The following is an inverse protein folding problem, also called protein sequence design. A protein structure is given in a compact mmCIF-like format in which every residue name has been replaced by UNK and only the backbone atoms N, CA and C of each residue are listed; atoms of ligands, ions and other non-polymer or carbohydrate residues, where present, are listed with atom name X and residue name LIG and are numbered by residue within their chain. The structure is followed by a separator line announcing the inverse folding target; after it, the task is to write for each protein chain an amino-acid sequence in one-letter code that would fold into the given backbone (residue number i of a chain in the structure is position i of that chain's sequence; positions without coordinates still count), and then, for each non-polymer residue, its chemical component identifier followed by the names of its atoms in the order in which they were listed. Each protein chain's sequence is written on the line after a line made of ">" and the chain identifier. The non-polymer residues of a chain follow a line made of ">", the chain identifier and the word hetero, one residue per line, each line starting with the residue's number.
data_IF_643937324703
#
_entry.id   IF_643937324703
#
_cell.length_a   1.000
_cell.length_b   1.000
_cell.length_c   1.000
_cell.angle_alpha   90.00
_cell.angle_beta   90.00
_cell.angle_gamma   90.00
#
_symmetry.space_group_name_H-M   'P 1'
#
loop_
_entity.id
_entity.type
_entity.pdbx_description
1 polymer ?
#
# COMPACT_ATOMS: atom_id res chain seq x y z
N UNK A 1 6.52 -50.06 26.34
CA UNK A 1 6.17 -50.89 24.75
C UNK A 1 5.69 -49.67 24.11
N UNK A 2 5.73 -49.18 23.49
CA UNK A 2 5.81 -48.17 22.04
C UNK A 2 3.88 -48.22 21.34
N UNK A 3 3.73 -47.00 21.04
CA UNK A 3 3.37 -46.59 19.75
C UNK A 3 2.09 -45.72 19.91
N UNK A 4 2.80 -43.64 19.86
CA UNK A 4 3.40 -43.75 18.38
C UNK A 4 2.45 -43.50 17.05
N UNK A 5 0.71 -42.74 16.86
CA UNK A 5 0.64 -42.65 15.45
C UNK A 5 -0.36 -41.59 15.74
N UNK A 6 -0.03 -40.13 16.61
CA UNK A 6 -0.49 -38.68 15.66
C UNK A 6 0.13 -37.89 15.00
N UNK A 7 0.34 -38.12 13.68
CA UNK A 7 0.64 -36.71 12.94
C UNK A 7 1.01 -37.20 11.42
N UNK A 8 -0.08 -37.53 10.46
CA UNK A 8 -0.06 -37.44 9.29
C UNK A 8 -0.99 -36.57 8.31
N UNK A 9 -1.08 -35.95 8.97
CA UNK A 9 -2.30 -34.90 7.78
C UNK A 9 -1.92 -33.14 7.97
N UNK A 10 -1.46 -32.36 7.35
CA UNK A 10 -1.27 -31.04 6.64
C UNK A 10 0.00 -30.27 5.83
N UNK A 11 0.59 -31.13 5.44
CA UNK A 11 1.73 -30.88 4.07
C UNK A 11 1.29 -30.96 2.78
N UNK A 12 0.50 -30.62 1.99
CA UNK A 12 0.43 -30.70 0.66
C UNK A 12 0.03 -29.49 -0.05
N UNK A 13 0.49 -27.89 0.26
CA UNK A 13 0.56 -27.31 -0.87
C UNK A 13 1.47 -26.61 -0.83
N UNK A 14 2.19 -25.92 -1.96
CA UNK A 14 3.44 -25.21 -2.39
C UNK A 14 5.34 -25.76 -3.04
N UNK A 15 4.92 -26.21 -3.46
CA UNK A 15 6.52 -27.01 -4.40
C UNK A 15 6.62 -26.45 -5.49
N UNK A 16 7.58 -25.32 -5.31
CA UNK A 16 8.57 -24.75 -6.80
C UNK A 16 9.61 -25.77 -7.24
N UNK A 17 9.79 -26.00 -8.51
CA UNK A 17 10.46 -27.04 -9.09
C UNK A 17 11.72 -26.46 -9.95
N UNK A 18 12.41 -26.39 -9.78
CA UNK A 18 13.98 -26.19 -10.05
C UNK A 18 14.22 -27.33 -11.49
N UNK A 19 14.28 -27.73 -12.64
CA UNK A 19 14.46 -28.45 -13.58
C UNK A 19 15.96 -28.12 -14.36
N UNK A 20 16.62 -29.36 -13.88
CA UNK A 20 18.01 -29.10 -14.41
C UNK A 20 17.80 -30.16 -15.11
N UNK A 21 18.29 -29.92 -16.43
CA UNK A 21 18.26 -30.54 -18.23
C UNK A 21 19.98 -31.52 -18.70
N UNK A 22 20.03 -32.84 -18.42
CA UNK A 22 21.10 -33.65 -18.73
C UNK A 22 20.95 -34.23 -20.03
N UNK A 23 21.55 -33.80 -21.29
CA UNK A 23 20.92 -34.15 -22.07
C UNK A 23 21.73 -35.93 -22.20
N UNK A 24 20.19 -36.37 -22.92
CA UNK A 24 20.18 -38.24 -22.84
C UNK A 24 19.96 -37.93 -24.25
N UNK A 25 20.49 -38.86 -25.52
CA UNK A 25 19.98 -38.88 -26.73
C UNK A 25 18.61 -39.79 -27.12
N UNK A 26 18.07 -38.86 -27.73
CA UNK A 26 16.56 -39.34 -28.05
C UNK A 26 15.71 -40.35 -27.52
N UNK A 27 15.04 -38.97 -27.21
CA UNK A 27 12.99 -39.35 -27.33
C UNK A 27 12.24 -40.18 -26.28
N UNK A 28 12.68 -39.96 -24.67
CA UNK A 28 11.54 -39.71 -23.99
C UNK A 28 12.46 -38.84 -22.89
N UNK A 29 12.38 -37.69 -22.48
CA UNK A 29 12.90 -37.51 -21.49
C UNK A 29 11.68 -37.96 -19.92
N UNK A 30 11.95 -38.87 -18.87
CA UNK A 30 11.36 -38.80 -17.95
C UNK A 30 12.07 -38.30 -16.94
N UNK A 31 11.90 -36.95 -16.78
CA UNK A 31 12.61 -36.25 -15.82
C UNK A 31 12.51 -36.52 -14.22
N UNK A 32 12.88 -37.34 -14.16
CA UNK A 32 13.45 -37.92 -12.33
C UNK A 32 13.84 -36.30 -11.47
N UNK A 33 12.77 -35.49 -10.71
CA UNK A 33 12.81 -34.44 -10.04
C UNK A 33 13.23 -34.88 -8.29
N UNK A 34 15.03 -35.21 -8.46
CA UNK A 34 15.23 -35.18 -7.16
C UNK A 34 15.16 -34.06 -6.48
N UNK A 35 13.71 -34.04 -5.14
CA UNK A 35 13.55 -32.82 -4.57
C UNK A 35 14.45 -33.04 -3.31
N UNK A 36 15.57 -32.39 -3.01
CA UNK A 36 16.34 -32.38 -1.95
C UNK A 36 15.48 -31.51 -0.51
N UNK A 37 14.45 -32.21 -0.09
CA UNK A 37 14.19 -31.25 1.21
C UNK A 37 15.08 -30.57 1.95
N UNK A 38 15.90 -29.63 1.80
CA UNK A 38 16.04 -28.50 2.70
C UNK A 38 15.72 -28.25 3.68
N UNK A 39 15.82 -28.89 4.90
CA UNK A 39 14.56 -28.71 6.46
C UNK A 39 15.13 -27.00 6.31
N UNK A 40 14.47 -26.26 6.62
CA UNK A 40 14.56 -24.86 7.17
C UNK A 40 15.40 -24.84 8.54
N UNK A 41 16.45 -24.55 8.37
CA UNK A 41 17.21 -24.26 9.50
C UNK A 41 16.25 -22.99 10.03
N UNK A 42 17.28 -23.25 11.37
CA UNK A 42 16.50 -22.34 12.43
C UNK A 42 17.40 -20.85 12.01
N UNK A 43 18.81 -20.84 11.43
CA UNK A 43 18.69 -19.86 10.19
C UNK A 43 18.57 -19.13 9.38
N UNK A 44 18.11 -20.37 8.67
CA UNK A 44 16.96 -20.15 7.54
C UNK A 44 15.70 -18.95 7.91
N UNK A 45 15.23 -19.54 8.95
CA UNK A 45 13.66 -18.71 9.24
C UNK A 45 14.14 -17.54 9.84
N UNK A 46 14.94 -17.68 10.74
CA UNK A 46 15.73 -16.37 11.45
C UNK A 46 15.96 -14.98 10.15
N UNK A 47 16.87 -15.84 8.90
CA UNK A 47 16.77 -15.04 7.44
C UNK A 47 15.50 -13.91 6.91
N UNK A 48 14.50 -14.97 6.38
CA UNK A 48 13.88 -14.89 6.03
C UNK A 48 12.63 -14.05 6.90
N UNK A 49 12.37 -13.95 8.47
CA UNK A 49 12.13 -13.26 8.81
C UNK A 49 12.46 -11.42 9.07
N UNK A 50 13.98 -11.11 9.22
CA UNK A 50 14.33 -10.20 8.97
C UNK A 50 14.37 -9.61 7.52
N UNK A 51 14.57 -10.06 6.45
CA UNK A 51 14.18 -9.58 5.18
C UNK A 51 12.45 -9.21 5.08
N UNK A 52 11.81 -10.13 5.54
CA UNK A 52 10.31 -9.56 5.39
C UNK A 52 10.00 -8.26 6.33
N UNK A 53 10.74 -8.22 7.44
CA UNK A 53 10.87 -7.10 7.98
C UNK A 53 10.94 -6.15 7.48
N UNK A 54 12.15 -5.84 7.14
CA UNK A 54 12.89 -4.59 6.51
C UNK A 54 12.56 -4.44 5.25
N UNK A 55 12.00 -5.38 4.28
CA UNK A 55 10.85 -4.83 3.59
C UNK A 55 9.59 -4.13 4.06
N UNK A 56 8.72 -4.57 4.99
CA UNK A 56 7.69 -3.83 5.73
C UNK A 56 8.31 -2.34 6.23
N UNK A 57 9.26 -2.39 6.81
CA UNK A 57 9.91 -1.28 7.26
C UNK A 57 10.37 -0.19 6.05
N UNK A 58 10.97 -0.91 4.91
CA UNK A 58 11.44 -0.05 3.43
C UNK A 58 9.99 0.83 3.13
N UNK A 59 8.27 0.02 2.74
CA UNK A 59 7.48 0.24 2.56
C UNK A 59 7.05 1.69 3.67
N UNK A 60 7.37 1.10 4.84
CA UNK A 60 6.47 2.37 5.83
C UNK A 60 7.59 3.85 5.69
N UNK A 61 8.75 3.55 5.30
CA UNK A 61 9.97 4.54 5.21
C UNK A 61 8.75 5.50 3.62
N UNK A 62 8.76 5.08 3.06
CA UNK A 62 8.11 5.11 1.64
C UNK A 62 7.07 5.87 1.58
N UNK A 63 6.19 5.46 2.60
CA UNK A 63 4.87 5.70 2.92
C UNK A 63 4.32 6.84 3.70
N UNK A 64 5.93 7.15 4.29
CA UNK A 64 5.72 8.20 5.00
C UNK A 64 6.50 9.42 4.60
N UNK A 65 7.62 9.03 3.63
CA UNK A 65 7.66 10.62 2.65
C UNK A 65 6.46 11.25 1.57
N UNK A 66 5.59 10.26 1.56
CA UNK A 66 4.32 10.51 0.82
C UNK A 66 3.43 11.51 1.39
N UNK A 67 3.50 11.32 2.97
CA UNK A 67 2.90 11.76 3.75
C UNK A 67 3.51 13.20 3.59
N UNK A 68 4.78 13.12 4.18
CA UNK A 68 5.35 14.62 4.04
C UNK A 68 4.85 15.60 2.73
N UNK A 69 5.39 15.10 1.85
CA UNK A 69 4.84 15.17 0.34
C UNK A 69 4.05 16.21 0.03
N UNK A 70 2.67 15.27 0.85
CA UNK A 70 1.32 15.43 0.97
C UNK A 70 1.02 16.62 1.98
N UNK A 71 1.40 16.53 2.94
CA UNK A 71 1.35 18.21 3.74
C UNK A 71 1.94 19.34 3.31
N UNK A 72 3.10 18.90 2.46
CA UNK A 72 4.04 20.10 1.70
C UNK A 72 2.80 20.72 0.51
N UNK A 73 2.03 19.57 -0.04
CA UNK A 73 0.87 20.19 -0.93
C UNK A 73 -0.01 20.74 -0.38
N UNK A 74 -0.75 20.26 0.86
CA UNK A 74 -1.32 20.86 1.47
C UNK A 74 -1.19 22.49 2.26
N UNK A 75 -1.26 23.57 0.65
CA UNK A 75 -1.38 24.69 1.51
C UNK A 75 -2.01 25.83 0.88
N UNK A 76 -2.04 25.25 -0.70
CA UNK A 76 -3.11 25.92 -1.48
C UNK A 76 -3.97 25.25 -2.42
N UNK A 77 -5.28 25.75 -2.14
CA UNK A 77 -6.27 25.05 -2.80
C UNK A 77 -6.06 24.67 -4.32
N UNK A 78 -5.62 25.13 -5.10
CA UNK A 78 -5.11 25.41 -6.60
C UNK A 78 -4.29 23.60 -6.47
N UNK A 79 -4.04 23.29 -5.66
CA UNK A 79 -2.83 22.03 -5.70
C UNK A 79 -3.70 20.83 -5.35
N UNK A 80 -5.29 20.98 -5.84
CA UNK A 80 -5.97 19.86 -5.00
C UNK A 80 -5.67 18.76 -6.24
N UNK A 81 -5.19 18.75 -7.34
CA UNK A 81 -5.26 17.60 -8.41
C UNK A 81 -3.64 17.39 -8.24
N UNK A 82 -2.85 17.54 -7.71
CA UNK A 82 -2.02 16.87 -7.04
C UNK A 82 -1.88 16.06 -6.35
N UNK A 83 -2.36 16.78 -4.73
CA UNK A 83 -3.08 16.51 -3.55
C UNK A 83 -3.64 14.87 -3.94
N UNK A 84 -4.37 14.73 -5.10
CA UNK A 84 -5.76 13.91 -5.56
C UNK A 84 -4.80 12.45 -5.69
N UNK A 85 -3.70 12.94 -6.80
CA UNK A 85 -2.90 12.10 -7.67
C UNK A 85 -1.98 11.39 -6.49
N UNK A 86 -1.23 12.09 -5.22
CA UNK A 86 -0.30 11.39 -4.40
C UNK A 86 -1.23 10.64 -3.46
N UNK A 87 -2.26 11.13 -3.21
CA UNK A 87 -3.34 10.19 -2.36
C UNK A 87 -3.27 9.13 -2.91
N UNK A 88 -3.86 8.44 -4.48
CA UNK A 88 -3.82 7.74 -4.97
C UNK A 88 -2.49 6.37 -4.80
N UNK A 89 -1.33 6.98 -5.16
CA UNK A 89 0.30 6.92 -4.50
C UNK A 89 -0.04 6.43 -3.26
N UNK A 90 -0.51 7.03 -2.32
CA UNK A 90 0.05 6.89 -0.96
C UNK A 90 -1.58 5.55 -0.74
N UNK A 91 -2.55 5.50 -1.25
CA UNK A 91 -3.60 4.57 -0.94
C UNK A 91 -2.59 2.86 -1.35
N UNK A 92 -2.29 3.40 -2.72
CA UNK A 92 -1.54 2.06 -3.58
C UNK A 92 -0.66 1.32 -2.37
N UNK A 93 0.58 2.41 -1.78
CA UNK A 93 1.43 1.82 -0.37
C UNK A 93 0.82 1.72 0.35
N UNK A 94 -0.37 1.43 0.62
CA UNK A 94 -0.81 1.23 1.91
C UNK A 94 -1.47 -0.08 1.72
N UNK A 95 -1.95 -0.71 0.69
CA UNK A 95 -2.39 -1.91 0.38
C UNK A 95 -0.70 -2.85 0.34
N UNK A 96 0.38 -2.36 -0.15
CA UNK A 96 1.37 -2.72 -0.48
C UNK A 96 2.11 -3.04 1.35
N UNK A 97 1.87 -2.68 2.38
CA UNK A 97 2.39 -1.81 3.40
C UNK A 97 1.57 -3.35 4.21
N UNK A 98 0.36 -3.57 3.94
CA UNK A 98 -0.63 -4.70 4.54
C UNK A 98 -0.03 -6.09 4.09
N UNK A 99 0.26 -6.49 2.66
CA UNK A 99 0.54 -7.43 1.73
C UNK A 99 2.03 -7.76 2.53
N UNK A 100 2.75 -6.52 2.77
CA UNK A 100 4.33 -6.99 3.52
C UNK A 100 4.09 -7.39 5.21
N UNK A 101 3.17 -7.14 5.45
CA UNK A 101 3.11 -7.57 6.96
C UNK A 101 2.68 -8.43 7.21
N UNK A 102 1.26 -8.81 6.33
CA UNK A 102 0.85 -10.38 6.26
C UNK A 102 1.76 -11.23 5.77
N UNK A 103 2.66 -11.04 4.54
CA UNK A 103 4.21 -11.85 4.69
C UNK A 103 5.38 -12.15 6.08
N UNK A 104 5.25 -10.75 6.55
CA UNK A 104 6.24 -11.04 7.53
C UNK A 104 5.68 -11.88 8.99
N UNK A 105 4.41 -11.49 9.22
CA UNK A 105 3.43 -12.15 10.02
C UNK A 105 3.23 -13.76 10.46
N UNK A 106 2.79 -13.48 8.71
CA UNK A 106 3.02 -15.35 8.48
C UNK A 106 4.28 -16.60 8.76
N UNK A 107 5.47 -15.70 8.30
CA UNK A 107 6.96 -16.63 9.56
C UNK A 107 6.63 -16.56 10.75
N UNK A 108 5.67 -15.73 11.92
CA UNK A 108 6.06 -15.18 13.13
C UNK A 108 5.10 -16.22 14.10
N UNK A 109 5.61 -17.16 15.27
CA UNK A 109 4.48 -17.71 15.68
C UNK A 109 4.65 -17.56 17.35
N UNK A 110 3.42 -17.47 18.24
CA UNK A 110 3.39 -17.51 19.64
C UNK A 110 4.09 -15.94 19.66
N UNK A 111 4.76 -16.02 20.39
CA UNK A 111 5.34 -14.51 21.50
C UNK A 111 5.80 -13.87 20.76
N UNK A 112 6.42 -14.44 19.35
CA UNK A 112 7.06 -13.18 18.58
C UNK A 112 6.00 -12.07 17.62
N UNK A 113 4.25 -12.58 17.69
CA UNK A 113 3.52 -12.24 16.82
C UNK A 113 2.94 -10.56 17.56
N UNK A 114 3.03 -10.41 19.43
CA UNK A 114 2.44 -9.74 19.59
C UNK A 114 3.19 -8.04 19.28
N UNK A 115 4.79 -7.97 19.30
CA UNK A 115 5.30 -6.76 19.36
C UNK A 115 5.45 -6.36 17.53
N UNK A 116 4.82 -7.61 16.94
CA UNK A 116 4.90 -7.12 15.30
C UNK A 116 3.38 -6.63 14.95
N UNK A 117 2.68 -7.75 15.88
CA UNK A 117 1.10 -6.71 15.19
C UNK A 117 0.99 -5.27 16.28
N UNK A 118 1.49 -4.65 17.33
CA UNK A 118 1.62 -3.74 18.02
C UNK A 118 1.85 -2.68 17.23
N UNK A 119 3.23 -2.84 16.61
CA UNK A 119 4.10 -2.30 15.45
C UNK A 119 3.08 -2.07 13.93
N UNK A 120 2.53 -2.84 14.14
CA UNK A 120 1.47 -2.98 12.62
C UNK A 120 0.39 -1.66 13.00
N UNK A 121 0.11 -2.16 13.52
CA UNK A 121 -1.40 -1.55 14.19
C UNK A 121 -1.02 -0.26 14.80
N UNK A 122 -0.20 0.54 15.36
CA UNK A 122 0.19 1.68 15.39
C UNK A 122 0.81 2.67 14.41
N UNK A 123 1.58 1.93 13.11
CA UNK A 123 1.72 2.57 12.14
C UNK A 123 0.69 2.70 10.87
N UNK A 124 -0.14 1.50 11.19
CA UNK A 124 -1.34 1.63 10.47
C UNK A 124 -2.37 2.74 10.45
N UNK A 125 -2.41 3.17 11.88
CA UNK A 125 -3.14 4.20 12.55
C UNK A 125 -2.53 5.49 11.80
N UNK A 126 -1.34 5.15 12.14
CA UNK A 126 -0.77 6.94 12.04
C UNK A 126 -1.58 7.02 10.10
N UNK A 127 -0.83 6.15 9.68
CA UNK A 127 -1.26 6.58 8.18
C UNK A 127 -2.44 5.92 7.62
N UNK A 128 -3.84 5.82 7.99
CA UNK A 128 -5.03 5.67 8.02
C UNK A 128 -5.72 6.83 8.80
N UNK A 129 -5.28 7.93 9.39
CA UNK A 129 -5.49 9.02 9.49
C UNK A 129 -4.82 10.21 8.81
N UNK A 130 -3.52 10.01 8.52
CA UNK A 130 -3.61 10.63 7.44
C UNK A 130 -4.25 11.07 6.53
N UNK A 131 -4.40 9.64 5.45
CA UNK A 131 -5.66 9.22 4.49
C UNK A 131 -6.90 10.19 5.04
N UNK A 132 -8.03 10.09 5.74
CA UNK A 132 -8.55 10.77 6.45
C UNK A 132 -8.53 12.26 5.90
N UNK A 133 -7.51 12.78 6.84
CA UNK A 133 -7.01 14.10 6.87
C UNK A 133 -6.82 14.83 5.13
N UNK A 134 -6.39 14.06 4.60
CA UNK A 134 -5.76 14.72 3.17
C UNK A 134 -7.58 14.11 2.62
N UNK A 135 -8.42 13.00 2.44
CA UNK A 135 -9.81 13.21 1.79
C UNK A 135 -10.30 14.38 2.36
N UNK A 136 -10.31 14.80 3.53
CA UNK A 136 -11.41 16.06 4.43
C UNK A 136 -10.63 17.43 3.26
N UNK A 137 -9.83 17.27 3.16
CA UNK A 137 -8.88 18.42 2.90
C UNK A 137 -9.47 19.03 1.14
N UNK A 138 -9.29 17.58 0.85
CA UNK A 138 -9.71 17.29 -1.13
C UNK A 138 -11.01 18.33 -1.10
N UNK A 139 -12.21 17.72 -0.46
CA UNK A 139 -13.95 17.96 -0.17
C UNK A 139 -13.67 19.04 -0.26
N UNK A 140 -12.97 19.83 0.93
CA UNK A 140 -12.84 21.32 1.28
C UNK A 140 -12.82 21.91 0.38
N UNK A 141 -11.21 21.89 -0.27
CA UNK A 141 -10.78 22.47 -1.69
C UNK A 141 -11.88 22.32 -2.82
N UNK A 142 -12.32 20.94 -3.02
CA UNK A 142 -13.36 21.40 -4.21
C UNK A 142 -14.13 22.60 -3.82
N UNK A 143 -15.14 22.31 -3.06
CA UNK A 143 -16.20 23.13 -2.58
C UNK A 143 -15.77 24.61 -2.42
N UNK A 144 -14.37 25.04 -2.06
CA UNK A 144 -13.66 26.39 -2.38
C UNK A 144 -13.68 26.91 -3.69
N UNK A 145 -12.94 26.06 -4.21
CA UNK A 145 -12.32 26.38 -5.37
C UNK A 145 -14.10 26.58 -6.64
N UNK A 146 -15.14 25.82 -6.18
CA UNK A 146 -16.06 25.67 -7.11
C UNK A 146 -17.14 27.40 -6.32
N UNK A 147 -16.88 27.61 -5.12
CA UNK A 147 -17.60 28.78 -4.59
C UNK A 147 -16.85 30.54 -5.28
N UNK A 148 -15.53 30.20 -5.38
CA UNK A 148 -14.74 31.07 -5.72
C UNK A 148 -15.26 31.72 -7.83
N UNK A 149 -15.32 30.14 -8.02
CA UNK A 149 -16.17 30.85 -9.29
C UNK A 149 -17.36 31.19 -9.73
N UNK A 150 -18.20 30.81 -8.88
CA UNK A 150 -19.58 31.60 -8.74
C UNK A 150 -19.76 32.90 -7.95
N UNK A 151 -19.41 33.31 -7.22
CA UNK A 151 -18.81 35.04 -6.94
C UNK A 151 -18.48 35.75 -8.29
N UNK A 152 -17.19 34.93 -8.89
CA UNK A 152 -16.81 35.68 -10.16
C UNK A 152 -17.46 35.80 -11.36
N UNK A 153 -18.38 34.97 -11.83
CA UNK A 153 -19.26 34.73 -12.45
C UNK A 153 -20.87 35.99 -12.14
N UNK A 154 -21.05 35.75 -11.18
CA UNK A 154 -22.10 36.63 -10.93
C UNK A 154 -21.36 38.23 -10.59
N UNK A 155 -20.32 38.56 -10.09
CA UNK A 155 -19.47 39.51 -10.51
C UNK A 155 -19.51 40.00 -11.54
N UNK A 156 -19.28 39.16 -12.68
CA UNK A 156 -19.29 39.52 -14.09
C UNK A 156 -21.15 40.11 -14.86
N UNK A 157 -22.07 39.13 -14.05
CA UNK A 157 -23.03 39.33 -14.44
C UNK A 157 -23.67 40.80 -14.46
N UNK A 158 -23.37 40.96 -12.92
CA UNK A 158 -23.44 42.34 -12.43
C UNK A 158 -23.04 43.49 -13.05
N UNK A 159 -22.08 43.35 -13.49
CA UNK A 159 -20.77 44.85 -14.01
C UNK A 159 -21.01 44.99 -15.50
N UNK A 160 -22.11 43.67 -16.22
CA UNK A 160 -22.51 44.03 -17.94
C UNK A 160 -24.05 44.16 -17.46
N UNK A 161 -24.81 44.12 -16.36
CA UNK A 161 -26.34 44.29 -16.73
C UNK A 161 -25.90 46.24 -16.43
N UNK A 162 -25.11 46.65 -15.08
CA UNK A 162 -25.15 47.80 -14.94
C UNK A 162 -24.66 48.66 -16.00
N UNK A 163 -23.81 48.10 -16.21
CA UNK A 163 -23.53 48.98 -18.12
C UNK A 163 -24.68 48.98 -18.86
N UNK A 164 -25.70 48.17 -19.04
CA UNK A 164 -26.98 48.57 -19.63
C UNK A 164 -27.89 49.24 -19.51
N UNK A 165 -28.26 49.46 -17.85
CA UNK A 165 -28.69 50.57 -17.64
C UNK A 165 -28.42 51.91 -17.21
N UNK A 166 -27.05 51.68 -17.92
CA UNK A 166 -27.33 53.52 -17.69
C UNK A 166 -27.24 54.09 -18.61
N UNK A 167 -27.69 52.92 -20.36
CA UNK A 167 -28.18 53.70 -21.72
C UNK A 167 -29.08 53.53 -22.24
N UNK A 168 -30.05 54.22 -20.99
CA UNK A 168 -31.69 54.40 -21.56
C UNK A 168 -32.09 55.74 -20.50
N UNK A 169 -31.62 56.97 -21.39
CA UNK A 169 -32.19 58.10 -20.73
C UNK A 169 -32.25 58.83 -22.30
N UNK A 170 -32.92 58.55 -22.81
CA UNK A 170 -33.40 59.44 -23.98
C UNK A 170 -34.70 60.36 -23.56
#
# INVERSE_FOLDING_TARGET
>A
MSTKADSLVSELSDMDLDLELTPLGNDDISVRVNRRFKKQTDKGRAYQIERKKEHCKSIQKRITKIMKTIEGSITEWDNVHEVQNDLEVFSQQLVEFQAAYEAWRGLLSGQELVPVTDWYDEHFRIMNNCKVKIVDWIAVAKYKIEEQMDDKSSALKSSIESRRSAGSRH
#
